data_IF_824663070692
#
_entry.id   IF_824663070692
#
_cell.length_a   1.000
_cell.length_b   1.000
_cell.length_c   1.000
_cell.angle_alpha   90.00
_cell.angle_beta   90.00
_cell.angle_gamma   90.00
#
_symmetry.space_group_name_H-M   'P 1'
#
loop_
_entity.id
_entity.type
_entity.pdbx_description
1 polymer ?
#
# COMPACT_ATOMS: atom_id res chain seq x y z
N UNK A 1 6.19 5.66 21.16
CA UNK A 1 7.92 5.74 20.16
C UNK A 1 7.78 4.55 19.54
N UNK A 2 6.63 3.80 18.37
CA UNK A 2 6.15 2.31 17.88
C UNK A 2 7.13 2.53 17.19
N UNK A 3 8.65 1.75 17.32
CA UNK A 3 9.69 1.52 16.48
C UNK A 3 9.25 0.24 15.44
N UNK A 4 9.36 -0.09 14.56
CA UNK A 4 9.59 -0.96 13.06
C UNK A 4 9.67 -2.00 13.89
N UNK A 5 9.65 -3.10 14.58
CA UNK A 5 10.28 -4.44 14.64
C UNK A 5 11.01 -4.96 13.89
N UNK A 6 12.76 -5.54 14.43
CA UNK A 6 13.43 -6.15 13.08
C UNK A 6 12.82 -6.86 12.69
N UNK A 7 12.11 -8.00 12.54
CA UNK A 7 11.89 -8.56 11.66
C UNK A 7 11.00 -8.18 10.31
N UNK A 8 10.38 -6.89 10.50
CA UNK A 8 9.89 -6.43 9.19
C UNK A 8 10.74 -5.26 8.88
N UNK A 9 11.74 -4.56 9.28
CA UNK A 9 13.14 -3.80 8.74
C UNK A 9 13.65 -4.73 7.54
N UNK A 10 14.19 -5.48 7.91
CA UNK A 10 14.46 -6.70 6.40
C UNK A 10 13.65 -6.44 5.13
N UNK A 11 12.12 -6.10 5.21
CA UNK A 11 11.09 -5.33 4.17
C UNK A 11 11.50 -4.31 3.51
N UNK A 12 12.53 -3.37 4.03
CA UNK A 12 12.74 -1.82 3.56
C UNK A 12 14.41 -1.50 3.38
N UNK A 13 14.68 -2.47 2.27
CA UNK A 13 16.31 -2.31 1.57
C UNK A 13 16.59 -1.08 0.82
N UNK A 14 15.73 0.01 0.84
CA UNK A 14 15.76 1.23 0.04
C UNK A 14 15.93 2.03 0.82
N UNK A 15 15.61 2.16 2.45
CA UNK A 15 15.46 3.21 3.34
C UNK A 15 16.22 3.01 4.43
N UNK A 16 16.75 3.59 5.02
CA UNK A 16 17.68 3.63 6.47
C UNK A 16 16.44 3.44 7.16
N UNK A 17 15.70 2.76 7.96
CA UNK A 17 15.17 2.44 9.27
C UNK A 17 15.47 3.39 10.17
N UNK A 18 16.71 3.97 10.44
CA UNK A 18 16.79 5.14 11.57
C UNK A 18 15.90 6.21 11.33
N UNK A 19 15.80 6.75 9.59
CA UNK A 19 15.12 7.60 9.16
C UNK A 19 13.75 8.00 8.68
N UNK A 20 13.25 6.74 9.24
CA UNK A 20 11.95 6.20 8.91
C UNK A 20 11.22 6.22 9.71
N UNK A 21 9.89 7.39 9.73
CA UNK A 21 9.06 7.77 10.35
C UNK A 21 7.95 7.18 10.04
N UNK A 22 7.26 6.16 11.32
CA UNK A 22 5.70 5.77 11.33
C UNK A 22 4.62 6.72 10.87
N UNK A 23 4.86 7.96 11.69
CA UNK A 23 3.33 8.72 10.81
C UNK A 23 3.86 9.52 9.86
N UNK A 24 5.20 9.95 9.28
CA UNK A 24 5.07 10.46 8.02
C UNK A 24 5.35 10.24 6.87
N UNK A 25 5.95 8.57 6.98
CA UNK A 25 6.37 7.90 5.75
C UNK A 25 5.04 6.72 5.99
N UNK A 26 3.97 6.58 6.71
CA UNK A 26 2.56 5.72 6.79
C UNK A 26 2.56 5.35 5.46
N UNK A 27 2.45 6.05 3.98
CA UNK A 27 1.85 5.20 3.01
C UNK A 27 3.04 4.50 2.47
N UNK A 28 4.03 4.56 3.01
CA UNK A 28 5.21 3.58 2.09
C UNK A 28 4.89 2.78 3.17
N UNK A 29 5.10 2.44 4.23
CA UNK A 29 5.06 1.71 5.07
C UNK A 29 3.85 0.89 5.12
N UNK A 30 2.26 1.25 4.70
CA UNK A 30 1.97 -0.17 4.46
C UNK A 30 1.48 -0.02 2.88
N UNK A 31 2.27 0.54 2.23
CA UNK A 31 1.87 -0.38 0.66
C UNK A 31 3.55 -1.45 0.59
N UNK A 32 4.66 -1.07 2.07
CA UNK A 32 5.42 -2.11 1.44
C UNK A 32 5.01 -3.15 2.46
N UNK A 33 4.39 -3.42 3.62
CA UNK A 33 3.54 -4.80 4.32
C UNK A 33 2.86 -5.12 3.34
N UNK A 34 2.10 -4.41 2.67
CA UNK A 34 0.54 -4.82 1.81
C UNK A 34 1.55 -5.69 0.84
N UNK A 35 2.80 -5.02 0.25
CA UNK A 35 3.32 -5.94 -0.71
C UNK A 35 4.29 -7.10 -0.38
N UNK A 36 5.10 -7.00 0.65
CA UNK A 36 5.91 -7.97 0.60
C UNK A 36 5.92 -8.64 2.40
N UNK A 37 4.78 -8.07 3.41
CA UNK A 37 5.14 -8.52 3.98
C UNK A 37 4.09 -10.01 4.47
N UNK A 38 4.51 -10.57 5.39
CA UNK A 38 3.71 -11.93 5.71
C UNK A 38 2.45 -11.60 7.12
N UNK A 39 1.92 -12.45 7.41
CA UNK A 39 1.42 -12.85 8.71
C UNK A 39 1.54 -11.92 9.52
N UNK A 40 2.69 -12.04 10.09
CA UNK A 40 3.04 -11.42 11.70
C UNK A 40 3.33 -9.93 10.89
N UNK A 41 3.65 -9.14 10.34
CA UNK A 41 3.72 -7.35 9.60
C UNK A 41 2.23 -7.29 9.21
N UNK A 42 1.65 -7.92 8.47
CA UNK A 42 -0.04 -7.58 8.82
C UNK A 42 -0.52 -7.74 10.23
N UNK A 43 -0.14 -8.25 11.18
CA UNK A 43 -1.04 -8.14 12.54
C UNK A 43 -0.02 -7.10 12.97
N UNK A 44 0.81 -6.24 13.00
CA UNK A 44 1.35 -5.34 12.81
C UNK A 44 1.16 -4.02 12.89
N UNK A 45 0.92 -4.37 11.25
CA UNK A 45 0.33 -3.01 10.56
C UNK A 45 -1.17 -2.78 11.27
N UNK A 46 -1.88 -3.57 11.50
CA UNK A 46 -3.63 -3.73 12.03
C UNK A 46 -3.59 -2.70 13.44
N UNK A 47 -2.30 -3.26 14.36
CA UNK A 47 -2.11 -2.71 15.73
C UNK A 47 -1.92 -1.36 15.57
N UNK A 48 -0.95 -0.68 14.51
CA UNK A 48 -0.22 0.69 14.46
C UNK A 48 -0.99 1.26 13.89
N UNK A 49 -2.00 1.06 12.75
CA UNK A 49 -2.61 1.83 12.05
C UNK A 49 -4.42 1.68 11.91
N UNK A 50 -4.86 2.95 11.61
CA UNK A 50 -6.63 2.98 11.45
C UNK A 50 -6.67 2.13 10.57
N UNK A 51 -7.84 1.27 10.33
CA UNK A 51 -8.73 0.56 9.18
C UNK A 51 -8.55 1.92 8.21
N UNK A 52 -8.75 3.29 8.46
CA UNK A 52 -9.10 4.01 7.68
C UNK A 52 -7.93 4.84 7.29
N UNK A 53 -6.91 4.43 7.82
CA UNK A 53 -5.49 4.90 7.47
C UNK A 53 -5.17 3.91 6.59
N UNK A 54 -5.03 2.58 6.64
CA UNK A 54 -4.84 1.60 5.76
C UNK A 54 -6.11 1.52 4.48
N UNK A 55 -7.09 1.81 4.92
CA UNK A 55 -8.31 2.36 3.28
C UNK A 55 -7.75 3.18 2.60
N UNK A 56 -7.32 4.54 3.52
CA UNK A 56 -7.19 5.74 2.50
C UNK A 56 -5.67 5.97 1.39
N UNK A 57 -4.92 4.42 2.03
CA UNK A 57 -3.52 3.99 1.49
C UNK A 57 -3.66 3.21 0.24
N UNK A 58 -4.51 2.54 0.26
CA UNK A 58 -4.76 1.27 -0.64
C UNK A 58 -5.78 1.89 -1.21
N UNK A 59 -6.43 3.38 -0.92
CA UNK A 59 -7.25 4.04 -2.23
C UNK A 59 -5.92 3.91 -3.43
N UNK A 60 -5.21 5.24 -2.60
CA UNK A 60 -4.29 6.27 -3.30
C UNK A 60 -3.06 5.13 -3.97
N UNK A 61 -3.19 4.01 -3.54
CA UNK A 61 -1.55 3.38 -4.39
C UNK A 61 -1.77 3.32 -5.72
N UNK A 62 -0.77 3.87 -6.33
CA UNK A 62 -0.34 3.05 -7.62
C UNK A 62 0.33 1.83 -7.97
N UNK A 63 1.50 1.57 -6.67
CA UNK A 63 2.36 0.73 -6.74
C UNK A 63 2.10 -0.65 -6.40
N UNK A 64 0.93 -0.90 -6.01
CA UNK A 64 0.50 -2.29 -5.65
C UNK A 64 -0.06 -2.84 -6.76
N UNK A 65 -0.21 -3.86 -6.89
CA UNK A 65 -0.79 -4.72 -7.89
C UNK A 65 -2.25 -5.17 -7.75
N UNK A 66 -3.10 -5.55 -8.32
CA UNK A 66 -4.70 -6.15 -8.20
C UNK A 66 -4.60 -6.98 -7.17
N UNK A 67 -4.07 -8.27 -7.21
CA UNK A 67 -3.69 -9.10 -6.62
C UNK A 67 -3.22 -8.97 -4.93
N UNK A 68 -2.56 -8.38 -4.61
CA UNK A 68 -2.34 -7.40 -3.49
C UNK A 68 -3.55 -7.16 -2.87
N UNK A 69 -3.97 -6.21 -3.71
CA UNK A 69 -5.12 -5.01 -3.09
C UNK A 69 -6.81 -5.71 -2.73
N UNK A 70 -6.99 -7.17 -3.66
CA UNK A 70 -8.26 -7.40 -4.01
C UNK A 70 -8.68 -8.42 -2.25
N UNK A 71 -7.60 -8.72 -1.68
CA UNK A 71 -7.71 -9.32 -0.24
C UNK A 71 -7.98 -8.41 0.87
N UNK A 72 -7.02 -6.62 0.70
CA UNK A 72 -7.70 -5.69 1.65
C UNK A 72 -9.02 -5.55 1.45
N UNK A 73 -9.46 -5.18 -0.06
CA UNK A 73 -10.83 -4.48 -0.23
C UNK A 73 -11.76 -5.46 0.57
N UNK A 74 -11.65 -6.14 0.46
CA UNK A 74 -12.90 -7.43 0.64
C UNK A 74 -12.33 -6.99 2.26
N UNK A 75 -11.69 -7.34 3.24
CA UNK A 75 -11.16 -7.01 4.70
C UNK A 75 -12.10 -5.86 4.90
N UNK A 76 -11.59 -4.97 4.21
CA UNK A 76 -11.85 -3.89 4.77
C UNK A 76 -13.00 -2.99 4.60
N UNK A 77 -13.62 -4.00 3.28
CA UNK A 77 -14.98 -3.64 2.58
C UNK A 77 -15.05 -2.60 1.85
N UNK A 78 -14.01 -2.29 1.46
CA UNK A 78 -13.70 -1.02 0.40
C UNK A 78 -14.37 -1.62 -1.43
N UNK A 79 -15.02 -0.48 -1.83
CA UNK A 79 -15.28 -1.00 -3.12
C UNK A 79 -14.51 -0.77 -4.27
N UNK A 80 -14.25 -1.63 -5.15
CA UNK A 80 -12.89 -1.79 -6.05
C UNK A 80 -13.31 -0.12 -6.93
N UNK A 81 -14.25 -0.02 -7.29
CA UNK A 81 -13.90 1.57 -8.06
C UNK A 81 -13.31 2.40 -7.51
N UNK A 82 -12.91 2.55 -6.01
CA UNK A 82 -12.34 3.70 -5.29
C UNK A 82 -11.10 3.36 -5.33
N UNK A 83 -10.39 2.16 -5.95
CA UNK A 83 -8.78 1.85 -5.65
C UNK A 83 -8.44 2.72 -6.63
N UNK A 84 -7.35 3.29 -7.01
CA UNK A 84 -6.98 3.70 -8.12
C UNK A 84 -6.11 2.56 -9.19
N UNK A 85 -5.42 1.63 -8.67
CA UNK A 85 -5.10 -0.04 -9.50
C UNK A 85 -6.51 -0.31 -9.98
N UNK A 86 -7.20 -0.02 -9.45
CA UNK A 86 -8.44 -1.63 -9.79
C UNK A 86 -8.80 -1.01 -11.04
N UNK A 87 -9.11 0.95 -10.79
CA UNK A 87 -9.72 1.71 -11.97
C UNK A 87 -9.27 1.26 -13.41
N UNK A 88 -9.77 0.63 -14.49
CA UNK A 88 -9.51 0.70 -15.60
C UNK A 88 -9.49 1.66 -16.38
N UNK A 89 -10.55 2.44 -16.19
CA UNK A 89 -10.48 3.91 -17.44
C UNK A 89 -9.95 4.57 -16.83
N UNK A 90 -9.53 4.57 -16.13
CA UNK A 90 -7.59 5.21 -15.88
C UNK A 90 -6.52 4.67 -16.43
N UNK A 91 -6.59 3.51 -17.22
CA UNK A 91 -5.68 3.18 -17.82
C UNK A 91 -5.76 3.41 -19.57
N UNK A 92 -6.68 4.00 -20.04
CA UNK A 92 -7.28 4.50 -21.01
C UNK A 92 -6.28 5.41 -21.20
N UNK A 93 -5.14 5.51 -22.55
CA UNK A 93 -3.98 6.13 -22.82
C UNK A 93 -4.61 6.48 -24.11
N UNK A 94 -4.07 7.86 -24.32
CA UNK A 94 -5.00 8.82 -25.41
C UNK A 94 -4.28 7.85 -26.58
N UNK A 95 -5.40 7.26 -27.41
CA UNK A 95 -5.06 6.67 -28.58
C UNK A 95 -4.42 7.71 -29.97
N UNK A 96 -3.32 8.21 -29.39
CA UNK A 96 -2.75 9.35 -30.22
C UNK A 96 -1.30 8.53 -30.63
N UNK A 97 -1.42 7.70 -31.48
CA UNK A 97 -0.48 7.22 -32.65
C UNK A 97 -0.39 7.96 -33.57
N UNK A 98 1.07 8.66 -33.27
CA UNK A 98 1.83 9.92 -33.93
C UNK A 98 1.46 9.69 -35.47
N UNK A 99 0.47 10.40 -36.17
CA UNK A 99 0.32 10.64 -36.85
C UNK A 99 1.68 11.72 -37.45
N UNK A 100 2.28 10.70 -38.88
CA UNK A 100 3.84 10.87 -39.07
C UNK A 100 3.41 11.23 -40.76
#
# INVERSE_FOLDING_TARGET
MNKIPEKLQVLFPSTEIQNLDTKKDKNYIIQTLVKNSTLEGWNWMLKNYSSEDISSTIKKSRILTPKEIYFWCYYLNIPQKEVLCLNKDLQKMPRTSWAY
#
